data_IF_652572497864
#
_entry.id   IF_652572497864
#
_cell.length_a   1.000
_cell.length_b   1.000
_cell.length_c   1.000
_cell.angle_alpha   90.00
_cell.angle_beta   90.00
_cell.angle_gamma   90.00
#
_symmetry.space_group_name_H-M   'P 1'
#
loop_
_entity.id
_entity.type
_entity.pdbx_description
1 polymer ?
#
# COMPACT_ATOMS: atom_id res chain seq x y z
N UNK A 1 -37.67 -3.10 48.79
CA UNK A 1 -36.34 -2.42 49.50
C UNK A 1 -36.67 -1.38 50.53
N UNK A 2 -35.87 -1.67 51.48
CA UNK A 2 -36.40 -0.07 52.53
C UNK A 2 -35.28 0.70 52.24
N UNK A 3 -36.24 2.44 52.27
CA UNK A 3 -35.34 3.57 51.80
C UNK A 3 -34.15 3.80 52.33
N UNK A 4 -34.18 2.81 53.35
CA UNK A 4 -32.91 3.16 53.84
C UNK A 4 -31.37 2.39 53.40
N UNK A 5 -31.56 1.59 52.58
CA UNK A 5 -30.74 0.43 51.60
C UNK A 5 -30.81 1.15 50.31
N UNK A 6 -31.77 2.29 49.52
CA UNK A 6 -31.73 3.01 48.85
C UNK A 6 -30.39 4.10 48.90
N UNK A 7 -30.37 4.78 50.85
CA UNK A 7 -29.42 6.01 50.54
C UNK A 7 -28.16 5.26 50.69
N UNK A 8 -27.93 4.61 51.03
CA UNK A 8 -26.63 3.92 50.88
C UNK A 8 -25.92 3.70 49.72
N UNK A 9 -26.51 3.21 48.66
CA UNK A 9 -26.47 2.53 47.31
C UNK A 9 -26.22 3.66 46.22
N UNK A 10 -26.73 5.03 46.65
CA UNK A 10 -26.09 6.12 45.61
C UNK A 10 -24.61 6.31 45.96
N UNK A 11 -23.95 6.38 46.89
CA UNK A 11 -22.77 7.03 47.38
C UNK A 11 -21.53 6.22 46.72
N UNK A 12 -22.12 4.71 46.74
CA UNK A 12 -21.37 3.52 46.00
C UNK A 12 -21.47 3.37 44.54
N UNK A 13 -22.30 3.85 44.02
CA UNK A 13 -22.77 3.76 42.32
C UNK A 13 -22.04 5.24 42.06
N UNK A 14 -22.29 6.68 42.71
CA UNK A 14 -21.14 7.47 42.45
C UNK A 14 -19.71 7.48 42.66
N UNK A 15 -18.82 6.80 43.89
CA UNK A 15 -18.18 5.97 43.67
C UNK A 15 -17.33 5.75 42.78
N UNK A 16 -18.31 4.46 42.19
CA UNK A 16 -17.52 3.56 40.76
C UNK A 16 -17.93 4.17 39.62
N UNK A 17 -18.64 5.24 39.83
CA UNK A 17 -19.02 5.91 38.03
C UNK A 17 -17.42 6.71 38.38
N UNK A 18 -16.55 7.16 39.37
CA UNK A 18 -15.43 8.04 39.30
C UNK A 18 -14.72 7.43 39.04
N UNK A 19 -14.48 6.31 39.59
CA UNK A 19 -13.32 5.20 39.30
C UNK A 19 -13.43 4.93 37.59
N UNK A 20 -15.02 4.54 36.91
CA UNK A 20 -14.44 3.93 35.84
C UNK A 20 -14.14 5.43 35.05
N UNK A 21 -14.95 6.31 35.23
CA UNK A 21 -14.48 7.47 34.34
C UNK A 21 -12.80 7.60 34.79
N UNK A 22 -12.19 7.61 36.19
CA UNK A 22 -11.11 8.10 35.83
C UNK A 22 -10.01 6.46 34.92
N UNK A 23 -10.36 5.29 35.11
CA UNK A 23 -9.92 4.19 34.05
C UNK A 23 -9.78 4.69 32.79
N UNK A 24 -11.35 4.94 32.33
CA UNK A 24 -11.67 5.24 31.08
C UNK A 24 -10.81 6.10 30.52
N UNK A 25 -10.30 7.51 31.27
CA UNK A 25 -9.41 8.37 30.65
C UNK A 25 -8.08 7.78 30.42
N UNK A 26 -7.38 7.50 31.29
CA UNK A 26 -6.19 6.64 30.99
C UNK A 26 -6.69 5.81 29.69
N UNK A 27 -7.46 4.92 29.75
CA UNK A 27 -7.44 3.75 28.93
C UNK A 27 -7.67 4.69 27.40
N UNK A 28 -8.53 5.80 27.30
CA UNK A 28 -8.00 6.20 26.39
C UNK A 28 -6.72 6.86 25.88
N UNK A 29 -6.11 7.66 26.65
CA UNK A 29 -4.33 8.16 26.42
C UNK A 29 -3.93 6.99 26.30
N UNK A 30 -3.79 6.03 26.67
CA UNK A 30 -3.16 4.61 26.45
C UNK A 30 -3.23 4.61 25.32
N UNK A 31 -4.42 4.24 24.63
CA UNK A 31 -5.10 3.90 23.20
C UNK A 31 -4.53 4.82 22.30
N UNK A 32 -4.22 6.13 22.50
CA UNK A 32 -4.22 7.14 21.56
C UNK A 32 -2.72 7.17 20.89
N UNK A 33 -1.44 6.84 22.29
CA UNK A 33 -0.70 6.51 22.16
C UNK A 33 -0.09 5.33 21.52
N UNK A 34 -1.00 4.01 21.62
CA UNK A 34 -0.38 3.05 20.98
C UNK A 34 -0.98 3.35 19.70
N UNK A 35 -1.92 3.90 19.46
CA UNK A 35 -2.01 3.96 17.68
C UNK A 35 -1.08 5.34 17.28
N UNK A 36 -0.48 6.18 17.70
CA UNK A 36 0.28 7.20 17.51
C UNK A 36 1.39 6.00 16.77
N UNK A 37 2.22 4.96 18.17
CA UNK A 37 3.01 4.53 17.33
C UNK A 37 3.12 3.22 15.87
N UNK A 38 1.79 2.96 16.37
CA UNK A 38 1.44 2.17 15.14
C UNK A 38 1.23 2.56 13.61
N UNK A 39 0.59 3.90 13.76
CA UNK A 39 0.98 4.69 12.85
C UNK A 39 2.01 5.10 12.13
N UNK A 40 2.60 5.65 13.13
CA UNK A 40 4.50 5.94 12.95
C UNK A 40 5.03 4.86 12.45
N UNK A 41 4.79 3.28 12.39
CA UNK A 41 5.23 2.51 12.55
C UNK A 41 5.25 2.11 10.72
N UNK A 42 3.84 1.95 10.65
CA UNK A 42 3.20 2.12 9.53
C UNK A 42 3.60 2.76 8.30
N UNK A 43 3.66 3.96 8.84
CA UNK A 43 4.29 5.24 7.63
C UNK A 43 5.31 5.03 7.44
N UNK A 44 6.85 4.59 8.54
CA UNK A 44 7.83 4.48 7.96
C UNK A 44 8.22 3.61 7.16
N UNK A 45 7.14 1.73 7.00
CA UNK A 45 7.55 0.82 6.17
C UNK A 45 6.80 1.31 4.96
N UNK A 46 5.49 2.10 5.06
CA UNK A 46 4.97 2.35 3.67
C UNK A 46 5.96 3.31 2.86
N UNK A 47 6.88 4.09 3.40
CA UNK A 47 7.68 4.65 2.71
C UNK A 47 9.03 4.26 2.49
N UNK A 48 9.23 3.08 3.35
CA UNK A 48 10.31 1.88 2.75
C UNK A 48 9.83 1.27 1.56
N UNK A 49 8.60 1.04 1.21
CA UNK A 49 8.29 0.44 0.17
C UNK A 49 8.05 0.89 -1.11
N UNK A 50 7.03 2.40 -0.90
CA UNK A 50 7.67 3.42 -1.88
C UNK A 50 8.87 3.34 -2.33
N UNK A 51 9.93 3.82 -1.77
CA UNK A 51 11.04 3.87 -2.21
C UNK A 51 11.79 2.35 -2.70
N UNK A 52 11.54 1.66 -2.24
CA UNK A 52 12.31 0.38 -3.45
C UNK A 52 11.36 0.16 -4.74
N UNK A 53 9.91 0.48 -4.78
CA UNK A 53 9.19 0.40 -5.81
C UNK A 53 9.67 1.48 -6.58
N UNK A 54 10.01 2.85 -6.21
CA UNK A 54 10.49 3.86 -6.92
C UNK A 54 12.02 3.20 -7.79
N UNK A 55 12.91 2.61 -6.76
CA UNK A 55 14.40 1.92 -7.32
C UNK A 55 13.93 1.31 -8.39
N UNK A 56 12.92 -0.34 -8.31
CA UNK A 56 12.99 -1.02 -8.91
C UNK A 56 12.08 -0.83 -10.32
N UNK A 57 11.27 0.28 -10.71
CA UNK A 57 10.78 0.64 -11.88
C UNK A 57 11.44 1.86 -12.32
N UNK A 58 12.73 2.57 -11.83
CA UNK A 58 13.55 3.03 -12.79
C UNK A 58 14.15 2.14 -12.88
N UNK A 59 14.83 1.11 -12.68
CA UNK A 59 16.15 0.18 -12.88
C UNK A 59 15.41 -0.72 -14.40
N UNK A 60 13.90 -1.07 -14.33
CA UNK A 60 13.42 -1.47 -15.02
C UNK A 60 13.23 -0.67 -16.24
N UNK A 61 12.82 0.78 -16.23
CA UNK A 61 12.78 1.64 -17.37
C UNK A 61 13.96 1.83 -17.90
N UNK A 62 14.95 1.73 -17.41
CA UNK A 62 16.99 1.47 -17.44
C UNK A 62 17.14 0.47 -18.45
N UNK A 63 16.52 -0.73 -18.05
CA UNK A 63 16.87 -2.13 -18.46
C UNK A 63 16.06 -1.89 -19.96
N UNK A 64 14.80 -1.71 -20.17
CA UNK A 64 14.00 -1.77 -20.77
C UNK A 64 13.92 -0.23 -22.16
N UNK A 65 14.60 0.35 -22.12
CA UNK A 65 15.34 1.37 -22.84
C UNK A 65 15.07 0.93 -24.02
N UNK A 66 14.78 2.13 -25.08
CA UNK A 66 14.10 1.49 -26.70
C UNK A 66 15.59 0.73 -27.31
N UNK A 67 16.81 1.44 -26.69
CA UNK A 67 18.03 0.80 -28.00
C UNK A 67 18.39 -0.66 -27.27
N UNK A 68 18.20 -0.90 -25.87
CA UNK A 68 18.44 -2.17 -25.33
C UNK A 68 17.17 -3.09 -25.76
N UNK A 69 16.01 -2.62 -25.96
CA UNK A 69 14.50 -3.38 -26.79
C UNK A 69 15.20 -4.16 -27.91
N UNK A 70 15.72 -2.94 -28.48
CA UNK A 70 16.01 -3.18 -30.14
C UNK A 70 17.04 -4.39 -29.82
N UNK A 71 18.32 -3.86 -29.30
CA UNK A 71 19.53 -5.20 -29.11
C UNK A 71 19.33 -6.39 -28.89
N UNK A 72 18.16 -6.78 -28.05
CA UNK A 72 17.16 -8.13 -27.45
C UNK A 72 16.59 -8.18 -28.32
N UNK A 73 15.95 -7.76 -28.84
CA UNK A 73 14.70 -8.05 -30.56
C UNK A 73 15.45 -8.62 -31.11
N UNK A 74 17.14 -7.75 -31.42
CA UNK A 74 17.97 -8.35 -32.76
C UNK A 74 18.60 -9.89 -32.29
N UNK A 75 19.34 -9.92 -31.14
CA UNK A 75 20.14 -10.67 -30.92
C UNK A 75 19.74 -12.06 -30.06
N UNK A 76 18.38 -11.77 -29.50
CA UNK A 76 17.97 -12.75 -28.57
C UNK A 76 16.64 -13.54 -29.20
N UNK A 77 15.79 -12.44 -30.12
CA UNK A 77 14.79 -12.72 -30.50
C UNK A 77 14.77 -12.86 -31.96
N UNK A 78 15.49 -12.52 -32.72
CA UNK A 78 15.73 -12.58 -34.34
C UNK A 78 15.41 -11.96 -35.01
N UNK A 79 14.86 -10.73 -34.77
CA UNK A 79 13.36 -10.13 -34.76
C UNK A 79 14.47 -9.08 -35.81
N UNK A 80 14.49 -8.96 -37.41
CA UNK A 80 15.04 -8.15 -38.50
C UNK A 80 14.69 -7.21 -37.85
N UNK A 81 14.94 -5.67 -38.34
CA UNK A 81 14.26 -4.43 -39.06
C UNK A 81 13.47 -4.24 -39.73
N UNK A 82 12.16 -3.58 -39.84
CA UNK A 82 11.34 -3.71 -40.96
C UNK A 82 11.79 -2.67 -41.88
N UNK A 83 12.07 -3.55 -43.10
CA UNK A 83 12.55 -2.33 -44.47
C UNK A 83 11.49 -2.16 -44.87
N UNK A 84 11.23 -1.21 -45.73
CA UNK A 84 10.28 -0.31 -46.30
C UNK A 84 10.22 -1.48 -47.80
N UNK A 85 8.85 -1.61 -47.82
CA UNK A 85 8.03 -2.92 -48.73
C UNK A 85 8.66 -4.36 -48.43
N UNK A 86 8.71 -4.93 -46.66
CA UNK A 86 8.77 -5.94 -46.63
C UNK A 86 7.39 -6.64 -46.25
N UNK A 87 6.70 -7.66 -46.63
CA UNK A 87 5.80 -8.65 -46.44
C UNK A 87 5.51 -9.19 -45.04
N UNK A 88 5.24 -9.19 -44.39
CA UNK A 88 5.17 -9.77 -42.97
C UNK A 88 3.58 -10.34 -42.86
N UNK A 89 3.81 -11.91 -43.22
CA UNK A 89 2.82 -12.55 -42.88
C UNK A 89 2.54 -12.99 -41.08
N UNK A 90 1.47 -12.46 -41.00
CA UNK A 90 1.06 -12.94 -39.70
C UNK A 90 -0.36 -13.76 -39.10
N UNK A 91 0.51 -15.03 -38.77
CA UNK A 91 -0.25 -16.16 -38.44
C UNK A 91 -2.21 -15.83 -38.29
N UNK A 92 -2.99 -15.76 -39.64
CA UNK A 92 -4.10 -14.59 -39.38
C UNK A 92 -4.37 -13.89 -40.63
N UNK A 93 -4.35 -14.56 -41.64
CA UNK A 93 -5.21 -13.35 -42.42
C UNK A 93 -4.91 -11.83 -42.65
N UNK A 94 -3.85 -11.11 -42.12
CA UNK A 94 -4.34 -9.87 -42.05
C UNK A 94 -2.47 -9.37 -42.02
N UNK A 95 -2.53 -9.12 -43.59
CA UNK A 95 -1.26 -8.24 -44.00
C UNK A 95 -0.68 -6.95 -43.26
N UNK A 96 -0.27 -6.40 -42.24
CA UNK A 96 0.09 -5.36 -42.39
C UNK A 96 1.20 -4.99 -42.92
N UNK A 97 0.91 -3.86 -43.99
CA UNK A 97 1.88 -2.92 -44.61
C UNK A 97 2.05 -1.01 -43.94
N UNK A 98 2.74 -1.10 -43.72
CA UNK A 98 3.31 0.41 -43.37
C UNK A 98 3.67 1.04 -44.64
N UNK A 99 2.54 2.30 -44.80
CA UNK A 99 2.96 3.36 -45.72
C UNK A 99 3.87 4.46 -45.45
#
# INVERSE_FOLDING_TARGET
>A
MSQKQKFNLFPLISIVIVVFALFSMVFLQMEVRRLGYVLLKLTREHKSFQDEYRLKSMRFAKIMRPERLRDLAINRLTLNEIKSGQIIYMSGDKIAMRE
#
